data_IF_348179822769
#
_entry.id   IF_348179822769
#
_cell.length_a   1.000
_cell.length_b   1.000
_cell.length_c   1.000
_cell.angle_alpha   90.00
_cell.angle_beta   90.00
_cell.angle_gamma   90.00
#
_symmetry.space_group_name_H-M   'P 1'
#
loop_
_entity.id
_entity.type
_entity.pdbx_description
1 polymer ?
#
# COMPACT_ATOMS: atom_id res chain seq x y z
N UNK A 1 -8.25 -30.38 30.82
CA UNK A 1 -7.65 -29.68 30.05
C UNK A 1 -7.67 -27.83 29.96
N UNK A 2 -6.71 -27.33 29.17
CA UNK A 2 -6.62 -26.27 29.52
C UNK A 2 -7.76 -25.78 28.80
N UNK A 3 -8.37 -24.64 29.61
CA UNK A 3 -9.68 -23.99 29.19
C UNK A 3 -8.92 -22.78 27.92
N UNK A 4 -9.62 -22.94 27.16
CA UNK A 4 -9.13 -22.06 25.63
C UNK A 4 -10.47 -21.35 25.02
N UNK A 5 -10.88 -20.21 24.33
CA UNK A 5 -11.63 -20.16 23.19
C UNK A 5 -10.91 -19.51 22.21
N UNK A 6 -11.38 -19.83 20.82
CA UNK A 6 -10.95 -19.10 19.56
C UNK A 6 -11.32 -17.66 19.71
N UNK A 7 -10.62 -16.87 18.93
CA UNK A 7 -10.98 -15.25 18.69
C UNK A 7 -10.45 -14.71 17.62
N UNK A 8 -11.11 -14.98 16.27
CA UNK A 8 -10.16 -14.68 15.05
C UNK A 8 -9.87 -15.53 14.80
N UNK A 9 -8.38 -14.86 14.61
CA UNK A 9 -7.38 -16.12 13.99
C UNK A 9 -6.34 -16.39 15.32
N UNK A 10 -6.50 -16.00 16.33
CA UNK A 10 -6.30 -16.09 17.55
C UNK A 10 -6.60 -17.03 18.84
N UNK A 11 -5.91 -17.63 19.72
CA UNK A 11 -6.38 -18.75 20.74
C UNK A 11 -6.09 -18.08 22.16
N UNK A 12 -7.30 -17.71 23.15
CA UNK A 12 -7.20 -17.32 23.78
C UNK A 12 -6.89 -18.68 25.51
N UNK A 13 -5.98 -18.74 25.80
CA UNK A 13 -5.73 -19.54 27.02
C UNK A 13 -5.84 -19.40 28.36
N UNK A 14 -6.28 -19.90 29.46
CA UNK A 14 -6.16 -19.90 30.95
C UNK A 14 -5.54 -20.32 31.13
N UNK A 15 -4.52 -19.74 31.85
CA UNK A 15 -3.62 -20.21 32.68
C UNK A 15 -3.40 -19.83 34.44
N UNK A 16 -3.22 -21.49 35.23
CA UNK A 16 -3.02 -20.57 37.08
C UNK A 16 -1.89 -21.06 37.05
N UNK A 17 -0.95 -19.83 38.13
CA UNK A 17 0.00 -19.80 38.53
C UNK A 17 -0.15 -19.36 40.01
N UNK A 18 0.74 -20.38 40.56
CA UNK A 18 1.02 -20.05 41.81
C UNK A 18 2.44 -19.01 42.09
N UNK A 19 2.31 -17.88 42.83
CA UNK A 19 3.34 -16.79 43.26
C UNK A 19 4.28 -17.42 43.74
N UNK A 20 5.65 -17.54 43.38
CA UNK A 20 6.57 -18.04 43.92
C UNK A 20 7.12 -17.08 45.11
N UNK A 21 6.97 -17.25 46.41
CA UNK A 21 7.37 -16.48 47.39
C UNK A 21 6.73 -16.46 48.23
N UNK A 22 5.75 -16.65 48.71
CA UNK A 22 4.70 -16.90 49.95
C UNK A 22 4.28 -17.79 50.21
N UNK A 23 5.16 -18.91 51.39
CA UNK A 23 4.34 -19.53 51.88
C UNK A 23 3.34 -19.24 53.07
N UNK A 24 2.23 -20.12 52.99
CA UNK A 24 1.18 -19.86 53.26
C UNK A 24 -0.09 -19.37 53.23
N UNK A 25 -0.22 -19.46 52.17
CA UNK A 25 -1.68 -19.12 51.21
C UNK A 25 -1.12 -19.79 50.02
N UNK A 26 -2.02 -20.63 49.62
CA UNK A 26 -2.36 -21.36 47.60
C UNK A 26 -3.27 -20.41 46.88
N UNK A 27 -2.39 -19.24 46.95
CA UNK A 27 -3.32 -18.01 46.31
C UNK A 27 -2.96 -18.28 44.74
N UNK A 28 -3.92 -18.90 43.87
CA UNK A 28 -4.07 -19.35 42.70
C UNK A 28 -4.46 -18.15 42.24
N UNK A 29 -2.77 -17.34 41.30
CA UNK A 29 -3.46 -16.31 40.42
C UNK A 29 -4.41 -16.67 38.62
N UNK A 30 -5.28 -16.17 38.51
CA UNK A 30 -5.86 -16.30 37.22
C UNK A 30 -5.33 -15.77 36.12
N UNK A 31 -4.78 -16.30 34.86
CA UNK A 31 -4.13 -15.37 33.66
C UNK A 31 -4.79 -15.79 32.44
N UNK A 32 -5.19 -14.88 31.46
CA UNK A 32 -5.43 -14.93 30.15
C UNK A 32 -4.32 -14.93 29.38
N UNK A 33 -3.92 -16.14 28.55
CA UNK A 33 -2.53 -15.81 27.62
C UNK A 33 -3.32 -16.00 26.75
N UNK A 34 -3.32 -14.90 25.50
CA UNK A 34 -3.50 -14.52 23.72
C UNK A 34 -2.49 -15.23 23.17
N UNK A 35 -2.84 -15.87 22.38
CA UNK A 35 -1.43 -16.50 21.31
C UNK A 35 -2.69 -16.47 20.20
N UNK A 36 -1.21 -16.39 19.42
CA UNK A 36 -1.57 -15.81 17.52
C UNK A 36 -1.66 -16.99 17.09
N UNK A 37 -1.64 -17.62 15.80
CA UNK A 37 -1.96 -18.20 14.88
C UNK A 37 -0.83 -19.21 15.02
N UNK A 38 0.27 -18.46 14.70
CA UNK A 38 1.76 -19.97 15.39
C UNK A 38 1.77 -20.06 16.50
N UNK A 39 0.89 -19.63 17.04
CA UNK A 39 1.50 -20.41 19.07
C UNK A 39 1.81 -19.26 19.82
N UNK A 40 2.47 -18.23 19.40
CA UNK A 40 3.38 -17.36 19.99
C UNK A 40 2.55 -16.32 20.90
N UNK A 41 3.31 -16.38 22.17
CA UNK A 41 1.99 -15.68 23.09
C UNK A 41 2.52 -14.25 22.77
N UNK A 42 1.24 -13.13 22.57
CA UNK A 42 0.81 -12.27 22.12
C UNK A 42 0.66 -10.97 23.25
N UNK A 43 -0.10 -11.86 24.33
CA UNK A 43 -0.16 -11.04 25.26
C UNK A 43 -0.53 -11.75 26.95
N UNK A 44 -0.86 -11.31 27.49
CA UNK A 44 -0.67 -11.84 29.03
C UNK A 44 -1.27 -10.85 29.98
N UNK A 45 -2.95 -11.31 30.51
CA UNK A 45 -3.70 -10.69 31.46
C UNK A 45 -3.97 -10.91 32.81
N UNK A 46 -3.56 -10.43 33.69
CA UNK A 46 -4.25 -10.91 35.03
C UNK A 46 -5.66 -10.84 35.01
N UNK A 47 -6.18 -12.05 35.24
CA UNK A 47 -7.41 -11.74 35.61
C UNK A 47 -7.92 -11.51 37.17
N UNK A 48 -8.63 -10.28 37.83
CA UNK A 48 -9.23 -10.24 38.93
C UNK A 48 -9.99 -11.33 39.38
N UNK A 49 -9.84 -12.19 39.59
CA UNK A 49 -10.63 -13.60 40.28
C UNK A 49 -11.08 -13.73 42.30
N UNK A 50 -11.64 -14.28 42.74
CA UNK A 50 -12.07 -13.86 43.86
C UNK A 50 -11.36 -14.86 44.46
N UNK A 51 -10.59 -15.17 45.63
CA UNK A 51 -9.68 -16.19 46.30
C UNK A 51 -10.55 -16.99 46.62
N UNK A 52 -11.76 -17.00 47.26
CA UNK A 52 -12.91 -18.01 48.23
C UNK A 52 -13.66 -19.07 46.96
N UNK A 53 -13.36 -18.20 45.74
CA UNK A 53 -14.18 -18.57 44.32
C UNK A 53 -13.55 -19.69 43.88
N UNK A 54 -13.94 -21.05 43.66
CA UNK A 54 -13.67 -22.25 42.57
C UNK A 54 -13.33 -21.25 41.37
N UNK A 55 -11.68 -22.19 40.84
CA UNK A 55 -11.26 -21.79 39.66
C UNK A 55 -12.74 -21.69 38.23
N UNK A 56 -12.24 -20.90 37.25
CA UNK A 56 -13.15 -20.94 36.65
C UNK A 56 -13.38 -22.17 35.23
N UNK A 57 -14.44 -22.91 35.14
CA UNK A 57 -15.21 -23.87 34.50
C UNK A 57 -15.36 -23.65 32.98
N UNK A 58 -15.52 -22.27 32.77
CA UNK A 58 -15.76 -22.23 31.11
C UNK A 58 -15.07 -20.90 30.82
N UNK A 59 -14.64 -20.24 29.68
CA UNK A 59 -14.03 -19.33 28.49
C UNK A 59 -14.51 -19.24 27.73
N UNK A 60 -15.23 -17.81 27.16
CA UNK A 60 -16.11 -17.62 26.37
C UNK A 60 -15.37 -16.18 25.53
N UNK A 61 -15.59 -16.07 24.16
CA UNK A 61 -15.31 -15.12 23.91
C UNK A 61 -16.43 -14.15 23.46
N UNK A 62 -16.82 -12.90 23.61
CA UNK A 62 -18.04 -12.31 23.19
C UNK A 62 -18.03 -11.21 22.07
N UNK A 63 -18.19 -11.34 20.74
CA UNK A 63 -17.74 -10.22 19.41
C UNK A 63 -18.45 -8.92 19.92
N UNK A 64 -19.20 -9.07 20.54
CA UNK A 64 -20.37 -7.48 20.71
C UNK A 64 -19.80 -6.64 21.68
N UNK A 65 -18.61 -6.96 22.46
CA UNK A 65 -18.44 -6.68 23.54
C UNK A 65 -16.36 -6.21 23.75
N UNK A 66 -15.92 -7.23 22.44
CA UNK A 66 -14.24 -7.54 22.82
C UNK A 66 -13.89 -8.15 23.64
N UNK A 67 -14.75 -8.94 24.77
CA UNK A 67 -14.48 -9.44 25.82
C UNK A 67 -14.30 -10.81 26.28
N UNK A 68 -13.17 -11.03 26.54
CA UNK A 68 -13.38 -12.64 27.19
C UNK A 68 -14.18 -12.48 28.76
N UNK A 69 -15.06 -13.37 28.61
CA UNK A 69 -16.11 -14.22 29.83
C UNK A 69 -15.26 -15.45 30.35
N UNK A 70 -14.78 -15.56 31.76
CA UNK A 70 -14.73 -16.47 32.58
C UNK A 70 -15.79 -16.47 33.18
N UNK A 71 -16.03 -18.13 33.68
CA UNK A 71 -17.42 -18.68 34.61
C UNK A 71 -16.62 -19.74 35.53
N UNK A 72 -17.56 -19.61 36.54
CA UNK A 72 -17.64 -21.19 37.04
C UNK A 72 -19.15 -21.58 37.23
N UNK A 73 -20.07 -20.74 36.96
CA UNK A 73 -21.46 -20.72 36.99
C UNK A 73 -21.93 -20.23 38.04
N UNK A 74 -21.11 -19.71 39.08
CA UNK A 74 -21.30 -19.07 40.22
C UNK A 74 -20.70 -17.51 40.29
N UNK A 75 -19.54 -17.30 39.63
CA UNK A 75 -18.88 -16.52 39.57
C UNK A 75 -18.73 -15.95 38.11
N UNK A 76 -18.72 -14.53 37.23
CA UNK A 76 -18.25 -14.35 36.53
C UNK A 76 -17.24 -13.44 36.64
N UNK A 77 -16.31 -13.02 35.33
CA UNK A 77 -14.51 -12.61 35.66
C UNK A 77 -15.15 -12.00 33.75
N UNK A 78 -15.34 -10.72 33.70
CA UNK A 78 -15.48 -10.36 32.15
C UNK A 78 -13.93 -9.34 31.53
N UNK A 79 -13.28 -9.44 31.20
CA UNK A 79 -11.77 -9.16 30.95
C UNK A 79 -11.24 -8.34 29.13
N UNK A 80 -11.34 -7.00 29.11
CA UNK A 80 -11.62 -6.32 27.82
C UNK A 80 -10.41 -6.82 26.92
N UNK A 81 -10.77 -7.63 25.87
CA UNK A 81 -9.28 -7.11 25.29
C UNK A 81 -8.69 -6.60 24.25
N UNK A 82 -7.64 -5.93 24.40
CA UNK A 82 -7.21 -4.76 23.65
C UNK A 82 -6.42 -5.82 22.14
N UNK A 83 -7.45 -6.19 21.46
CA UNK A 83 -6.95 -7.41 20.22
C UNK A 83 -5.96 -6.55 18.97
N UNK A 84 -5.87 -5.22 19.45
CA UNK A 84 -5.91 -4.39 18.15
C UNK A 84 -4.29 -4.12 18.79
N UNK A 85 -4.02 -3.60 20.08
CA UNK A 85 -2.89 -3.62 20.51
C UNK A 85 -1.49 -4.59 20.94
N UNK A 86 -2.46 -5.61 21.28
CA UNK A 86 -1.29 -7.12 21.56
C UNK A 86 -1.45 -7.37 19.44
N UNK A 87 -2.18 -7.42 18.88
CA UNK A 87 -1.53 -7.73 17.05
C UNK A 87 -0.75 -6.50 16.62
N UNK A 88 -0.56 -5.42 17.32
CA UNK A 88 0.41 -4.13 16.81
C UNK A 88 1.67 -4.74 17.72
N UNK A 89 1.99 -4.85 18.50
CA UNK A 89 3.12 -5.44 19.14
C UNK A 89 3.66 -6.64 18.26
N UNK A 90 2.91 -7.23 17.21
CA UNK A 90 3.58 -8.43 16.61
C UNK A 90 4.68 -7.69 15.41
N UNK A 91 5.91 -7.56 15.66
CA UNK A 91 6.74 -7.27 14.71
C UNK A 91 5.96 -7.41 13.73
N UNK A 92 5.78 -6.06 12.85
CA UNK A 92 5.47 -6.27 11.47
C UNK A 92 5.85 -7.30 10.82
N UNK A 93 5.47 -8.17 9.65
CA UNK A 93 5.86 -9.18 8.51
C UNK A 93 6.47 -7.80 7.75
N UNK A 94 8.27 -8.17 7.55
CA UNK A 94 9.17 -6.65 7.65
C UNK A 94 8.49 -5.78 6.86
N UNK A 95 8.46 -4.44 6.82
CA UNK A 95 8.03 -3.26 6.00
C UNK A 95 8.06 -3.68 4.89
N UNK A 96 7.26 -3.33 3.56
CA UNK A 96 7.41 -3.47 2.25
C UNK A 96 8.85 -2.60 2.20
N UNK A 97 9.93 -3.12 1.35
CA UNK A 97 11.33 -2.51 1.35
C UNK A 97 10.90 -1.09 1.22
N UNK A 98 10.94 -0.31 1.89
CA UNK A 98 10.78 0.99 1.65
C UNK A 98 12.12 1.11 0.86
N UNK A 99 12.29 2.40 -0.15
CA UNK A 99 13.49 2.69 -1.07
C UNK A 99 15.04 2.97 -0.41
N UNK A 100 14.96 2.07 0.78
CA UNK A 100 16.41 2.80 2.10
C UNK A 100 17.45 2.11 0.71
N UNK A 101 17.67 0.80 0.05
CA UNK A 101 18.28 -0.10 -0.94
C UNK A 101 18.16 0.18 -2.38
N UNK A 102 18.44 1.15 -2.88
CA UNK A 102 18.94 1.31 -4.12
C UNK A 102 20.45 1.01 -4.42
N UNK A 103 20.40 0.38 -3.78
CA UNK A 103 21.88 -0.61 -4.36
C UNK A 103 22.64 -0.22 -5.03
N UNK A 104 23.90 0.38 -5.23
CA UNK A 104 25.35 0.91 -5.55
C UNK A 104 24.95 0.91 -6.97
N UNK A 105 24.80 1.86 -8.06
CA UNK A 105 24.60 1.22 -9.63
C UNK A 105 25.12 0.02 -9.68
N UNK A 106 24.74 -1.34 -10.52
CA UNK A 106 25.11 -2.63 -10.78
C UNK A 106 25.93 -2.18 -11.33
N UNK A 107 27.05 -2.49 -10.39
CA UNK A 107 28.40 -2.95 -11.21
C UNK A 107 28.42 -3.08 -12.30
N UNK A 108 29.56 -2.95 -13.18
CA UNK A 108 29.02 -3.57 -14.84
C UNK A 108 29.52 -4.68 -14.45
N UNK A 109 28.41 -5.93 -14.15
CA UNK A 109 28.78 -7.27 -14.50
C UNK A 109 29.83 -7.68 -16.09
N UNK A 110 30.71 -8.43 -15.85
CA UNK A 110 31.66 -8.63 -16.41
C UNK A 110 30.33 -9.33 -18.14
N UNK A 111 29.31 -9.04 -17.71
CA UNK A 111 27.96 -9.34 -18.94
C UNK A 111 28.25 -8.82 -20.62
N UNK A 112 28.35 -9.35 -21.25
CA UNK A 112 28.66 -8.63 -22.98
C UNK A 112 27.28 -8.07 -23.29
N UNK A 113 25.94 -8.59 -22.69
CA UNK A 113 24.88 -8.33 -23.27
C UNK A 113 24.77 -7.11 -22.46
N UNK A 114 24.95 -7.20 -21.00
CA UNK A 114 24.47 -5.88 -20.48
C UNK A 114 25.15 -4.55 -20.95
N UNK A 115 26.63 -5.03 -20.98
CA UNK A 115 27.54 -3.87 -21.96
C UNK A 115 26.78 -3.37 -23.06
N UNK A 116 26.19 -3.89 -24.18
CA UNK A 116 25.98 -3.79 -24.91
C UNK A 116 24.40 -3.01 -25.17
N UNK A 117 23.63 -3.49 -23.67
CA UNK A 117 22.53 -2.70 -24.02
C UNK A 117 22.64 -1.45 -22.69
N UNK A 118 23.41 -1.17 -22.44
CA UNK A 118 24.06 0.18 -21.72
C UNK A 118 24.62 1.15 -23.28
N UNK A 119 25.46 0.37 -24.07
CA UNK A 119 26.21 1.15 -25.08
C UNK A 119 24.96 1.41 -25.91
N UNK A 120 23.74 1.09 -26.51
CA UNK A 120 22.56 1.23 -27.50
C UNK A 120 22.30 2.37 -26.59
N UNK A 121 21.24 2.27 -25.17
CA UNK A 121 20.68 3.26 -24.44
C UNK A 121 21.41 4.45 -24.19
N UNK A 122 22.64 4.56 -24.01
CA UNK A 122 23.13 5.81 -24.03
C UNK A 122 23.27 6.19 -25.21
N UNK A 123 23.48 5.63 -26.71
CA UNK A 123 23.54 6.30 -28.11
C UNK A 123 22.02 6.96 -27.87
N UNK A 124 21.06 5.86 -27.98
CA UNK A 124 19.62 6.37 -28.43
C UNK A 124 19.14 7.54 -27.61
N UNK A 125 20.18 7.77 -26.15
CA UNK A 125 19.23 9.17 -26.10
C UNK A 125 19.83 9.91 -25.89
N UNK A 126 20.96 10.01 -26.73
CA UNK A 126 22.15 11.52 -27.71
C UNK A 126 21.04 12.08 -28.80
N UNK A 127 20.58 10.72 -29.19
CA UNK A 127 20.30 11.03 -30.75
C UNK A 127 19.18 9.93 -30.97
N UNK A 128 17.72 9.90 -30.37
CA UNK A 128 16.52 9.61 -30.21
C UNK A 128 16.00 8.91 -31.57
N UNK A 129 15.99 10.12 -32.44
CA UNK A 129 15.64 10.08 -33.80
C UNK A 129 16.52 9.30 -34.91
N UNK A 130 17.88 9.30 -34.40
CA UNK A 130 18.70 8.44 -35.66
C UNK A 130 18.18 6.99 -36.10
N UNK A 131 18.15 6.81 -37.19
CA UNK A 131 17.55 5.74 -38.15
C UNK A 131 18.19 4.71 -37.27
N UNK A 132 16.82 3.22 -36.80
CA UNK A 132 17.80 1.73 -36.55
C UNK A 132 18.12 2.31 -34.76
N UNK A 133 18.24 3.34 -34.31
CA UNK A 133 18.77 3.53 -32.72
C UNK A 133 17.99 2.80 -31.99
N UNK A 134 16.38 3.06 -32.04
CA UNK A 134 15.41 2.23 -31.29
C UNK A 134 15.09 0.78 -31.28
N UNK A 135 15.12 0.50 -32.36
CA UNK A 135 15.55 -1.40 -32.70
C UNK A 135 16.56 -1.75 -32.26
N UNK A 136 17.87 -1.00 -31.92
CA UNK A 136 18.72 -1.54 -31.65
C UNK A 136 19.13 -1.53 -29.75
N UNK A 137 18.17 -0.62 -29.34
CA UNK A 137 18.05 -0.27 -28.00
C UNK A 137 16.91 -1.64 -27.66
N UNK A 138 15.72 -1.76 -28.80
CA UNK A 138 14.56 -2.88 -28.16
C UNK A 138 15.69 -4.09 -28.25
N UNK A 139 16.05 -4.80 -29.05
CA UNK A 139 16.87 -5.24 -29.35
C UNK A 139 17.85 -5.69 -27.90
N UNK A 140 18.45 -5.38 -27.91
CA UNK A 140 19.49 -5.21 -26.17
C UNK A 140 18.14 -5.71 -25.30
N UNK A 141 17.27 -4.73 -24.85
CA UNK A 141 16.43 -4.87 -23.82
C UNK A 141 15.36 -6.63 -24.01
N UNK A 142 15.03 -6.68 -25.08
CA UNK A 142 14.71 -8.09 -25.33
C UNK A 142 15.39 -9.51 -24.77
N UNK A 143 16.84 -9.16 -24.62
CA UNK A 143 17.78 -10.23 -24.09
C UNK A 143 17.39 -10.59 -22.76
N UNK A 144 18.00 -11.90 -23.02
CA UNK A 144 17.24 -12.35 -21.16
C UNK A 144 18.63 -12.03 -19.79
N UNK A 145 18.09 -11.31 -18.98
CA UNK A 145 18.78 -11.60 -17.46
C UNK A 145 19.19 -9.82 -17.83
N UNK A 146 18.45 -8.83 -18.69
CA UNK A 146 18.99 -7.69 -18.89
C UNK A 146 18.26 -7.01 -17.75
N UNK A 147 19.04 -5.89 -17.30
CA UNK A 147 18.30 -4.61 -15.70
C UNK A 147 18.75 -3.78 -16.58
N UNK A 148 18.40 -2.61 -16.94
CA UNK A 148 18.46 -1.42 -16.98
C UNK A 148 18.54 -0.59 -15.12
N UNK A 149 18.20 -0.89 -14.54
CA UNK A 149 18.25 -0.02 -12.77
C UNK A 149 19.41 0.86 -12.92
N UNK A 150 19.02 2.02 -12.27
CA UNK A 150 20.02 2.72 -12.06
C UNK A 150 20.83 3.45 -13.12
N UNK A 151 20.66 2.74 -14.28
CA UNK A 151 21.74 3.09 -15.50
C UNK A 151 21.45 4.53 -16.13
N UNK A 152 20.20 4.92 -16.08
CA UNK A 152 19.96 6.19 -17.15
C UNK A 152 19.54 7.17 -15.98
N UNK A 153 20.33 8.81 -16.13
CA UNK A 153 19.71 9.62 -15.57
C UNK A 153 18.33 9.57 -15.62
N UNK A 154 17.61 10.70 -14.40
CA UNK A 154 16.28 10.85 -14.66
C UNK A 154 15.62 12.02 -15.88
N UNK A 155 17.04 12.81 -16.65
CA UNK A 155 16.86 13.50 -17.75
C UNK A 155 16.81 12.37 -19.24
N UNK A 156 17.83 11.58 -18.94
CA UNK A 156 17.94 10.76 -20.06
C UNK A 156 16.43 9.15 -20.25
N UNK A 157 15.72 9.53 -19.04
CA UNK A 157 14.83 8.57 -18.93
C UNK A 157 13.64 9.04 -19.61
N UNK A 158 13.55 10.51 -19.43
CA UNK A 158 12.63 10.97 -19.96
C UNK A 158 12.67 11.66 -21.67
N UNK A 159 13.35 11.20 -22.32
CA UNK A 159 13.87 11.12 -23.37
C UNK A 159 13.33 10.04 -24.27
N UNK A 160 12.73 8.69 -23.57
CA UNK A 160 12.93 7.37 -23.92
C UNK A 160 10.89 7.77 -23.75
N UNK A 161 10.74 8.12 -22.44
CA UNK A 161 9.13 8.67 -22.40
C UNK A 161 8.51 9.45 -23.58
N UNK A 162 8.95 10.71 -23.66
CA UNK A 162 8.60 11.73 -24.48
C UNK A 162 8.96 11.18 -26.43
N UNK A 163 9.56 10.03 -26.02
CA UNK A 163 10.09 9.18 -27.85
C UNK A 163 8.64 8.42 -27.84
N UNK A 164 8.58 7.31 -27.48
CA UNK A 164 7.34 6.62 -27.25
C UNK A 164 6.06 7.32 -28.44
N UNK A 165 5.43 8.25 -27.53
CA UNK A 165 4.09 8.73 -28.19
C UNK A 165 4.43 9.35 -29.51
N UNK A 166 5.67 9.60 -29.91
CA UNK A 166 5.90 10.66 -30.97
C UNK A 166 6.12 9.39 -32.16
N UNK A 167 6.10 8.02 -31.99
CA UNK A 167 6.45 7.23 -33.04
C UNK A 167 5.32 6.84 -33.30
N UNK A 168 4.74 6.37 -34.05
CA UNK A 168 4.07 5.32 -35.18
C UNK A 168 4.11 3.68 -34.58
N UNK A 169 3.62 3.17 -33.65
CA UNK A 169 3.79 2.10 -33.12
C UNK A 169 2.24 1.28 -33.03
N UNK A 170 2.25 -0.40 -33.63
CA UNK A 170 1.30 -0.49 -33.72
C UNK A 170 0.35 -1.34 -31.93
N UNK A 171 -0.64 -1.18 -31.67
CA UNK A 171 -0.92 -1.51 -30.09
C UNK A 171 -0.55 -2.82 -29.28
N UNK A 172 -0.10 -3.80 -30.51
CA UNK A 172 0.68 -4.83 -30.23
C UNK A 172 2.63 -4.60 -29.82
N UNK A 173 2.74 -3.76 -30.86
CA UNK A 173 4.20 -3.11 -30.97
C UNK A 173 4.38 -2.59 -29.12
N UNK A 174 3.21 -1.74 -29.02
CA UNK A 174 3.23 -0.82 -27.65
C UNK A 174 3.34 -1.63 -26.44
N UNK A 175 2.12 -2.74 -26.37
CA UNK A 175 2.59 -3.55 -25.32
C UNK A 175 3.72 -4.21 -25.32
N UNK A 176 4.29 -4.96 -26.00
CA UNK A 176 5.23 -5.69 -26.15
C UNK A 176 6.88 -4.78 -25.62
N UNK A 177 6.40 -3.06 -26.14
CA UNK A 177 7.52 -2.38 -25.42
C UNK A 177 7.70 -2.46 -24.05
N UNK A 178 6.12 -1.98 -23.57
CA UNK A 178 5.82 -1.48 -22.22
C UNK A 178 6.44 -2.57 -21.43
N UNK A 179 5.64 -3.99 -21.57
CA UNK A 179 6.27 -4.90 -20.89
C UNK A 179 7.43 -5.20 -21.07
N UNK A 180 8.54 -5.24 -21.51
CA UNK A 180 9.85 -5.10 -21.68
C UNK A 180 10.43 -4.21 -21.11
N UNK A 181 10.03 -2.58 -21.12
CA UNK A 181 11.00 -1.41 -20.26
C UNK A 181 10.12 -1.85 -19.02
N UNK A 182 9.01 -2.64 -18.71
CA UNK A 182 9.07 -2.80 -17.00
C UNK A 182 9.92 -3.96 -16.56
N UNK A 183 9.89 -5.01 -17.45
CA UNK A 183 10.99 -6.30 -16.96
C UNK A 183 12.25 -5.84 -16.74
N UNK A 184 12.94 -4.52 -17.70
CA UNK A 184 14.29 -4.57 -17.58
C UNK A 184 14.51 -3.12 -16.91
N UNK A 185 13.53 -2.75 -15.71
CA UNK A 185 13.84 -1.66 -14.75
C UNK A 185 14.03 -0.46 -15.19
N UNK A 186 14.10 0.09 -16.71
CA UNK A 186 14.26 1.56 -17.40
C UNK A 186 14.26 2.44 -16.52
N UNK A 187 12.78 2.29 -15.78
CA UNK A 187 12.58 3.91 -15.32
C UNK A 187 12.35 3.99 -13.72
N UNK A 188 13.75 4.87 -12.80
CA UNK A 188 14.05 4.68 -11.80
C UNK A 188 12.61 5.56 -11.28
N UNK A 189 12.33 5.51 -9.55
CA UNK A 189 11.37 6.40 -8.83
C UNK A 189 10.85 7.02 -9.01
N UNK A 190 11.38 8.18 -9.49
CA UNK A 190 11.40 9.47 -10.17
C UNK A 190 10.55 9.86 -11.48
N UNK A 191 10.87 8.73 -12.27
CA UNK A 191 10.36 8.30 -14.04
C UNK A 191 8.87 7.77 -13.79
N UNK A 192 9.24 6.65 -12.79
CA UNK A 192 8.28 5.66 -12.71
C UNK A 192 6.54 6.07 -12.68
N UNK A 193 6.71 7.19 -11.98
CA UNK A 193 4.96 7.82 -12.38
C UNK A 193 4.32 8.24 -13.66
N UNK A 194 5.60 9.14 -14.54
CA UNK A 194 5.10 9.29 -15.78
C UNK A 194 5.31 8.44 -16.88
N UNK A 195 5.47 6.85 -16.39
CA UNK A 195 5.75 5.99 -17.48
C UNK A 195 4.66 5.19 -17.33
N UNK A 196 4.19 5.34 -16.52
CA UNK A 196 2.36 4.29 -15.97
C UNK A 196 1.29 5.75 -16.57
N UNK A 197 1.35 6.87 -16.25
CA UNK A 197 0.60 7.72 -16.78
C UNK A 197 1.07 7.27 -18.68
N UNK A 198 1.72 7.76 -19.20
CA UNK A 198 2.09 7.45 -20.64
C UNK A 198 1.68 6.08 -20.63
N UNK A 199 1.49 4.79 -20.21
CA UNK A 199 0.79 3.47 -20.21
C UNK A 199 -0.87 3.64 -20.10
N UNK A 200 -0.75 4.48 -19.34
CA UNK A 200 -2.79 5.01 -19.19
C UNK A 200 -3.06 5.35 -20.86
N UNK A 201 -2.29 6.40 -21.35
CA UNK A 201 -2.73 7.61 -22.18
C UNK A 201 -2.94 6.86 -23.41
N UNK A 202 -1.94 5.76 -23.74
CA UNK A 202 -1.95 4.86 -24.90
C UNK A 202 -2.53 3.57 -24.35
N UNK A 203 -3.61 3.44 -23.90
CA UNK A 203 -4.59 2.25 -23.49
C UNK A 203 -4.03 0.88 -22.68
N UNK A 204 -2.92 0.98 -22.64
CA UNK A 204 -2.11 -0.17 -22.15
C UNK A 204 -2.55 -0.49 -20.34
N UNK A 205 -3.95 -0.37 -20.11
CA UNK A 205 -4.34 -0.45 -19.07
C UNK A 205 -4.27 -2.10 -18.09
N UNK A 206 -4.13 -3.46 -19.01
CA UNK A 206 -4.20 -4.58 -18.90
C UNK A 206 -2.48 -4.80 -17.99
N UNK A 207 -1.85 -3.82 -18.26
CA UNK A 207 -0.26 -3.62 -17.84
C UNK A 207 -0.16 -2.97 -16.25
N UNK A 208 -1.38 -2.06 -16.28
CA UNK A 208 -1.16 -0.87 -15.19
C UNK A 208 -2.04 -1.93 -14.19
N UNK A 209 -2.99 -2.65 -14.52
CA UNK A 209 -3.72 -3.75 -13.49
C UNK A 209 -2.83 -4.58 -12.90
N UNK A 210 -1.81 -5.23 -14.01
CA UNK A 210 -1.20 -6.28 -13.40
C UNK A 210 0.15 -5.61 -12.34
N UNK A 211 0.40 -4.54 -12.47
CA UNK A 211 1.47 -3.68 -11.60
C UNK A 211 1.04 -3.19 -10.43
N UNK A 212 -0.77 -3.15 -9.93
CA UNK A 212 -1.58 -2.75 -9.01
C UNK A 212 -1.70 -3.59 -8.02
N UNK A 213 -2.11 -4.88 -8.49
CA UNK A 213 -2.20 -6.29 -8.05
C UNK A 213 -0.71 -6.96 -7.58
N UNK A 214 0.60 -6.45 -8.35
CA UNK A 214 2.07 -7.36 -7.98
C UNK A 214 2.86 -6.70 -6.19
N UNK A 215 3.48 -7.36 -5.73
CA UNK A 215 4.18 -6.66 -4.63
C UNK A 215 5.27 -5.87 -4.91
N UNK A 216 5.47 -5.19 -6.15
CA UNK A 216 6.04 -4.54 -5.98
C UNK A 216 6.05 -3.30 -5.11
N UNK A 217 7.84 -3.05 -5.13
CA UNK A 217 7.99 -1.59 -4.69
C UNK A 217 7.47 -0.33 -5.61
N UNK A 218 6.42 0.51 -4.66
CA UNK A 218 5.86 1.62 -5.88
C UNK A 218 6.86 3.34 -5.05
N UNK A 219 6.66 4.10 -6.03
CA UNK A 219 6.70 5.51 -5.27
C UNK A 219 5.37 6.16 -4.84
N UNK A 220 5.29 7.01 -3.78
CA UNK A 220 4.48 7.52 -3.91
C UNK A 220 3.26 8.63 -5.07
N UNK A 221 4.27 8.64 -6.08
CA UNK A 221 3.57 9.27 -7.11
C UNK A 221 3.10 8.44 -8.40
N UNK A 222 3.70 6.68 -8.16
CA UNK A 222 2.97 5.71 -8.90
C UNK A 222 2.06 5.20 -8.40
N UNK A 223 1.75 5.76 -6.68
CA UNK A 223 0.62 5.15 -6.06
C UNK A 223 -0.59 6.35 -6.61
N UNK A 224 -0.41 7.72 -6.41
CA UNK A 224 -1.33 8.97 -6.96
C UNK A 224 -1.64 8.67 -8.78
N UNK A 225 -0.96 8.23 -9.62
CA UNK A 225 -1.28 8.22 -10.96
C UNK A 225 -2.73 6.85 -10.41
N UNK A 226 -1.79 5.37 -9.95
CA UNK A 226 -3.06 4.49 -9.75
C UNK A 226 -4.18 4.48 -9.21
N UNK A 227 -4.00 5.24 -7.84
CA UNK A 227 -5.56 5.90 -7.52
C UNK A 227 -6.15 6.71 -8.34
N UNK A 228 -5.84 7.53 -9.07
CA UNK A 228 -6.03 8.29 -10.19
C UNK A 228 -6.92 7.34 -11.39
N UNK A 229 -6.54 6.21 -11.44
CA UNK A 229 -6.73 5.19 -12.51
C UNK A 229 -8.15 4.79 -12.15
N UNK A 230 -7.83 4.05 -10.80
CA UNK A 230 -8.82 3.58 -10.05
C UNK A 230 -9.98 4.13 -9.84
N UNK A 231 -9.96 5.39 -9.19
CA UNK A 231 -11.32 6.39 -9.30
C UNK A 231 -11.72 6.09 -10.62
N UNK A 232 -11.37 6.24 -11.80
CA UNK A 232 -11.98 6.42 -13.33
C UNK A 232 -12.72 5.51 -13.41
N UNK A 233 -12.30 4.27 -13.21
CA UNK A 233 -12.87 2.65 -12.88
C UNK A 233 -14.04 2.71 -11.89
N UNK A 234 -13.84 3.28 -10.74
CA UNK A 234 -15.14 3.22 -9.95
C UNK A 234 -16.04 4.05 -9.87
N UNK A 235 -15.59 5.09 -11.03
CA UNK A 235 -16.70 6.16 -11.65
C UNK A 235 -17.88 5.63 -12.54
N UNK A 236 -17.98 4.84 -13.34
CA UNK A 236 -18.71 4.04 -14.21
C UNK A 236 -20.03 3.38 -13.37
N UNK A 237 -20.90 3.57 -13.96
CA UNK A 237 -22.52 3.17 -13.13
C UNK A 237 -22.35 1.63 -12.65
N UNK A 238 -21.69 1.00 -13.48
CA UNK A 238 -21.57 -0.86 -12.69
C UNK A 238 -20.23 -1.05 -13.24
N UNK A 239 -19.38 -0.41 -11.58
CA UNK A 239 -17.56 -1.10 -11.84
C UNK A 239 -17.76 -2.54 -11.55
N UNK A 240 -16.79 -3.41 -12.24
CA UNK A 240 -16.33 -4.58 -12.18
C UNK A 240 -15.94 -4.85 -10.21
N UNK A 241 -16.51 -6.19 -10.36
CA UNK A 241 -16.11 -6.37 -8.99
C UNK A 241 -14.66 -6.57 -8.62
N UNK A 242 -13.79 -6.63 -9.53
CA UNK A 242 -12.47 -7.26 -9.55
C UNK A 242 -11.14 -5.25 -9.20
N UNK A 243 -11.92 -4.31 -9.93
CA UNK A 243 -11.98 -2.76 -9.72
C UNK A 243 -12.20 -2.31 -8.41
N UNK A 244 -12.63 -3.21 -7.63
CA UNK A 244 -12.69 -2.05 -6.06
C UNK A 244 -11.51 -3.20 -5.46
N UNK A 245 -11.50 -4.51 -6.16
CA UNK A 245 -10.05 -5.41 -5.30
C UNK A 245 -8.75 -4.47 -5.69
N UNK A 246 -8.72 -3.82 -6.76
CA UNK A 246 -7.20 -2.46 -7.46
C UNK A 246 -7.15 -1.89 -5.50
N UNK A 247 -8.72 -0.74 -5.50
CA UNK A 247 -8.10 0.25 -4.80
C UNK A 247 -7.95 -1.13 -3.26
N UNK A 248 -8.55 -1.96 -2.94
CA UNK A 248 -7.50 -3.23 -1.68
C UNK A 248 -6.78 -3.18 -1.64
N UNK A 249 -5.67 -3.41 -2.89
CA UNK A 249 -4.51 -4.06 -3.40
C UNK A 249 -3.35 -2.28 -3.25
N UNK A 250 -3.96 -1.38 -3.21
CA UNK A 250 -3.18 -0.10 -2.95
C UNK A 250 -3.22 0.35 -1.83
N UNK A 251 -3.97 -0.15 -1.37
CA UNK A 251 -4.08 0.13 0.22
C UNK A 251 -3.05 -0.58 0.91
N UNK A 252 -3.17 -1.91 0.67
CA UNK A 252 -2.05 -3.06 1.55
C UNK A 252 -0.62 -2.68 1.15
N UNK A 253 -0.38 -1.50 0.92
CA UNK A 253 0.82 -0.80 0.50
C UNK A 253 0.81 0.22 1.33
N UNK A 254 2.09 0.30 2.10
CA UNK A 254 2.81 1.09 3.08
C UNK A 254 3.08 2.36 2.49
N UNK A 255 2.10 4.12 2.58
CA UNK A 255 2.85 4.99 1.99
C UNK A 255 3.27 5.89 3.19
N UNK A 256 3.92 6.88 2.70
CA UNK A 256 4.54 7.92 3.41
C UNK A 256 2.72 9.47 3.26
N UNK A 257 1.72 9.57 4.27
CA UNK A 257 0.72 10.16 3.86
C UNK A 257 1.80 12.09 3.50
N UNK A 258 2.40 12.39 3.77
CA UNK A 258 3.02 13.70 3.20
C UNK A 258 3.24 13.20 2.07
N UNK A 259 4.18 12.62 1.48
CA UNK A 259 4.47 12.42 0.17
C UNK A 259 3.15 12.07 -0.83
N UNK A 260 2.47 11.43 -0.42
CA UNK A 260 1.17 10.96 -1.19
C UNK A 260 0.35 11.80 -1.07
N UNK A 261 0.11 13.11 -0.09
CA UNK A 261 -0.60 14.26 -0.49
C UNK A 261 0.07 15.00 -1.64
N UNK A 262 1.39 15.50 -1.73
CA UNK A 262 1.95 15.74 -2.92
C UNK A 262 1.77 15.14 -3.87
N UNK A 263 1.87 14.24 -4.30
CA UNK A 263 1.55 13.59 -5.32
C UNK A 263 0.05 13.35 -5.70
N UNK A 264 -0.40 13.07 -4.99
CA UNK A 264 -2.09 13.00 -5.38
C UNK A 264 -2.91 14.86 -5.40
N UNK A 265 -2.35 15.75 -4.83
CA UNK A 265 -2.71 16.81 -5.29
C UNK A 265 -2.91 17.40 -6.82
N UNK A 266 -1.10 17.10 -7.80
CA UNK A 266 -1.28 16.92 -8.92
C UNK A 266 -1.77 16.23 -9.70
N UNK A 267 -2.61 15.19 -9.34
CA UNK A 267 -2.89 13.97 -9.92
C UNK A 267 -4.60 13.90 -9.54
N UNK A 268 -4.99 13.86 -8.60
CA UNK A 268 -6.06 12.98 -8.34
C UNK A 268 -7.03 15.10 -7.95
N UNK A 269 -8.55 14.50 -9.03
CA UNK A 269 -9.49 15.87 -9.27
C UNK A 269 -10.57 15.60 -8.32
N UNK A 270 -11.02 16.44 -7.86
CA UNK A 270 -12.12 16.38 -7.10
C UNK A 270 -13.16 15.71 -7.00
N UNK A 271 -13.79 15.43 -8.18
CA UNK A 271 -14.44 14.31 -8.48
C UNK A 271 -13.76 12.98 -7.90
N UNK A 272 -12.96 12.46 -8.60
CA UNK A 272 -12.11 10.71 -8.26
C UNK A 272 -11.85 11.15 -6.74
N UNK A 273 -11.15 11.98 -6.38
CA UNK A 273 -11.19 12.00 -4.79
C UNK A 273 -13.05 12.04 -3.86
N UNK A 274 -13.72 12.12 -4.44
CA UNK A 274 -15.10 11.77 -3.47
C UNK A 274 -15.47 10.44 -3.85
N UNK A 275 -14.80 9.87 -5.14
CA UNK A 275 -15.75 8.58 -5.57
C UNK A 275 -14.30 7.86 -4.55
N UNK A 276 -13.05 7.96 -4.32
CA UNK A 276 -12.07 7.19 -3.91
C UNK A 276 -12.46 7.25 -2.32
N UNK A 277 -12.67 8.47 -1.49
CA UNK A 277 -13.38 8.49 -0.22
C UNK A 277 -14.67 8.07 0.05
N UNK A 278 -15.56 7.89 -0.89
CA UNK A 278 -16.77 6.59 -0.78
C UNK A 278 -16.20 5.44 -1.08
N UNK A 279 -15.45 5.04 -1.63
CA UNK A 279 -14.87 3.38 -2.13
C UNK A 279 -13.90 2.75 -0.59
N UNK A 280 -13.65 4.21 0.08
CA UNK A 280 -12.37 3.37 1.07
C UNK A 280 -13.53 3.54 2.19
N UNK A 281 -14.45 4.05 2.30
CA UNK A 281 -15.59 4.20 3.36
C UNK A 281 -16.01 2.69 3.64
N UNK A 282 -16.64 2.07 2.12
CA UNK A 282 -17.20 1.03 2.03
C UNK A 282 -16.13 -0.11 2.55
N UNK A 283 -14.87 -0.17 2.02
CA UNK A 283 -13.60 -0.93 2.14
C UNK A 283 -13.82 -1.42 3.75
N UNK A 284 -13.12 0.04 4.25
CA UNK A 284 -13.64 0.00 5.77
C UNK A 284 -14.24 -0.77 7.02
N UNK A 285 -15.51 -0.53 6.13
CA UNK A 285 -17.07 -1.10 6.84
C UNK A 285 -16.97 -2.15 6.46
N UNK A 286 -16.22 -3.47 5.91
CA UNK A 286 -16.26 -4.49 5.04
C UNK A 286 -15.24 -4.92 5.46
N UNK A 287 -14.08 -4.46 5.54
CA UNK A 287 -13.11 -5.12 5.90
C UNK A 287 -12.61 -5.10 7.08
N UNK A 288 -12.21 -6.60 7.90
CA UNK A 288 -11.64 -6.80 9.17
C UNK A 288 -9.84 -6.82 9.12
N UNK A 289 -9.00 -6.72 7.70
CA UNK A 289 -8.16 -6.47 7.78
C UNK A 289 -7.66 -5.58 8.67
N UNK A 290 -7.03 -5.76 9.89
CA UNK A 290 -6.13 -4.51 10.43
C UNK A 290 -5.51 -3.29 9.68
N UNK A 291 -4.53 -3.87 8.64
CA UNK A 291 -3.75 -3.29 7.92
C UNK A 291 -4.47 -2.38 6.69
N UNK A 292 -5.28 -2.90 6.28
CA UNK A 292 -5.92 -2.10 4.81
C UNK A 292 -6.84 -0.91 5.61
N UNK A 293 -7.39 -1.32 7.15
CA UNK A 293 -7.69 -0.40 7.54
C UNK A 293 -6.96 0.66 8.42
N UNK A 294 -5.59 0.63 8.89
CA UNK A 294 -4.89 1.89 9.30
C UNK A 294 -4.55 2.95 7.78
N UNK A 295 -4.03 1.92 6.65
CA UNK A 295 -4.09 2.97 5.69
C UNK A 295 -5.08 3.49 5.18
N UNK A 296 -6.44 2.85 4.77
CA UNK A 296 -7.31 3.64 4.78
C UNK A 296 -7.89 4.50 5.38
N UNK A 297 -7.35 4.87 6.72
CA UNK A 297 -7.82 5.72 7.28
C UNK A 297 -6.66 6.90 6.80
N UNK A 298 -5.85 6.49 6.80
CA UNK A 298 -4.19 7.11 6.53
C UNK A 298 -4.78 8.10 4.91
N UNK A 299 -5.34 7.65 4.38
CA UNK A 299 -5.65 7.83 2.44
C UNK A 299 -7.25 8.73 2.95
N UNK A 300 -7.86 8.36 3.61
CA UNK A 300 -9.04 9.32 4.38
C UNK A 300 -8.73 10.38 5.13
N UNK A 301 -7.84 10.84 5.39
CA UNK A 301 -7.12 11.91 6.39
C UNK A 301 -6.38 13.08 4.87
N UNK A 302 -5.86 11.94 3.99
CA UNK A 302 -4.72 12.83 3.34
C UNK A 302 -5.79 13.77 2.17
N UNK A 303 -6.51 12.61 1.54
CA UNK A 303 -7.49 13.33 0.27
C UNK A 303 -8.30 14.45 1.02
N UNK A 304 -9.19 14.52 2.21
CA UNK A 304 -9.80 16.08 2.54
C UNK A 304 -8.72 16.77 2.87
N UNK A 305 -7.56 17.23 2.98
CA UNK A 305 -6.90 17.64 3.13
C UNK A 305 -6.62 18.65 1.47
N UNK A 306 -6.67 17.92 0.72
CA UNK A 306 -6.29 18.26 -0.45
C UNK A 306 -7.54 18.91 -0.77
N UNK A 307 -9.08 18.47 -0.48
CA UNK A 307 -9.57 19.65 -0.20
C UNK A 307 -9.80 21.00 0.21
N UNK A 308 -9.27 21.09 1.34
CA UNK A 308 -8.84 22.41 2.18
C UNK A 308 -7.86 23.19 1.70
N UNK A 309 -6.93 22.59 0.61
CA UNK A 309 -5.69 23.07 0.02
C UNK A 309 -5.90 23.55 -1.51
N UNK A 310 -7.18 22.62 -2.20
CA UNK A 310 -7.35 23.34 -3.26
C UNK A 310 -8.50 24.53 -3.53
N UNK A 311 -9.57 24.67 -2.11
CA UNK A 311 -10.27 25.17 -2.12
C UNK A 311 -9.53 27.25 -2.23
N UNK A 312 -8.74 26.74 -1.09
CA UNK A 312 -7.52 27.77 -0.62
C UNK A 312 -6.89 28.67 -1.69
N UNK A 313 -6.47 27.34 -2.62
CA UNK A 313 -5.26 27.86 -3.53
C UNK A 313 -6.42 28.24 -5.29
N UNK A 314 -7.47 28.04 -5.09
CA UNK A 314 -8.60 28.99 -6.36
C UNK A 314 -8.95 30.36 -5.61
N UNK A 315 -9.18 30.26 -4.18
CA UNK A 315 -9.33 31.59 -3.91
C UNK A 315 -8.18 32.51 -3.83
N UNK A 316 -7.02 32.36 -4.23
CA UNK A 316 -6.20 33.17 -4.66
C UNK A 316 -5.48 33.48 -5.52
N UNK A 317 -5.90 32.30 -6.73
CA UNK A 317 -5.62 32.45 -8.05
C UNK A 317 -7.44 33.75 -8.65
N UNK A 318 -8.14 33.33 -8.07
CA UNK A 318 -9.31 34.59 -8.47
C UNK A 318 -9.34 35.50 -7.69
N UNK A 319 -8.78 35.84 -6.56
CA UNK A 319 -8.52 36.95 -6.12
C UNK A 319 -7.92 38.30 -6.43
N UNK A 320 -7.33 38.12 -7.80
CA UNK A 320 -6.36 38.96 -8.60
C UNK A 320 -7.67 39.27 -9.57
N UNK A 321 -8.80 38.72 -10.22
CA UNK A 321 -9.39 39.24 -10.78
C UNK A 321 -10.43 39.88 -10.87
N UNK A 322 -11.19 40.29 -9.37
CA UNK A 322 -12.40 41.02 -8.98
C UNK A 322 -11.48 42.63 -8.75
N UNK A 323 -11.10 43.30 -9.31
CA UNK A 323 -10.68 44.58 -9.27
C UNK A 323 -11.10 45.00 -10.54
N UNK A 324 -12.35 45.87 -11.52
CA UNK A 324 -12.30 46.80 -12.46
C UNK A 324 -13.46 46.25 -13.31
N UNK A 325 -15.32 45.77 -12.46
CA UNK A 325 -16.42 46.12 -13.12
C UNK A 325 -16.88 47.25 -12.49
N UNK A 326 -16.99 47.98 -12.04
CA UNK A 326 -17.85 49.02 -11.85
C UNK A 326 -17.15 50.63 -11.73
N UNK A 327 -17.13 50.65 -12.89
CA UNK A 327 -17.38 52.61 -13.49
C UNK A 327 -17.62 52.46 -14.65
N UNK A 328 -18.42 53.41 -15.23
CA UNK A 328 -18.89 53.92 -16.54
C UNK A 328 -20.67 52.49 -16.85
N UNK A 329 -21.65 53.28 -16.30
CA UNK A 329 -22.53 53.59 -16.91
C UNK A 329 -23.58 53.83 -16.33
#
# INVERSE_FOLDING_TARGET
MALQCSIEDCTAVMSLRTPLGSGDQEMREVFIQLKGPDGEQLSEIKVPWPDDEPEPSEINYVDSEECIKLTNNATLATVPIRLREALSNLTPVSPPRRFANFSNPPCPANDPDQRRLYSALKKFVREPLADGAWEKVFKCLSAKGVNADGFLTKNEQYVIIHFIPVKLFTPKELRNIFETLKRTNVFGPSCLGDFYELCLSLEQTSLVRSVIQSNDALSEKCLAVFLDFVASLLSVEKPRQDDNELLACLLQRQFDPRRLSDATARKITTQHASILLRACMDIYVLTKCSLIAEQNIKLQITIPILFRCCATHIDKDYGMRSMNLFDDR
#
